data_IF_292060670652
#
_entry.id   IF_292060670652
#
_cell.length_a   1.000
_cell.length_b   1.000
_cell.length_c   1.000
_cell.angle_alpha   90.00
_cell.angle_beta   90.00
_cell.angle_gamma   90.00
#
_symmetry.space_group_name_H-M   'P 1'
#
loop_
_entity.id
_entity.type
_entity.pdbx_description
1 polymer ?
#
# COMPACT_ATOMS: atom_id res chain seq x y z
N UNK A 1 10.66 -12.03 7.15
CA UNK A 1 10.93 -10.79 7.27
C UNK A 1 9.78 -9.70 6.83
N UNK A 2 9.66 -8.90 7.69
CA UNK A 2 9.03 -7.58 7.67
C UNK A 2 9.77 -6.48 6.44
N UNK A 3 9.28 -6.14 5.29
CA UNK A 3 9.51 -5.45 4.71
C UNK A 3 9.39 -4.07 4.78
N UNK A 4 10.60 -3.28 4.39
CA UNK A 4 10.89 -2.43 4.91
C UNK A 4 9.87 -1.00 4.26
N UNK A 5 9.80 -0.08 4.47
CA UNK A 5 8.51 0.95 4.19
C UNK A 5 9.04 1.34 2.74
N UNK A 6 10.05 1.01 2.08
CA UNK A 6 10.35 1.26 0.63
C UNK A 6 10.16 0.02 -0.33
N UNK A 7 10.13 -1.04 0.60
CA UNK A 7 9.66 -1.79 0.13
C UNK A 7 8.58 -2.32 -0.37
N UNK A 8 7.63 -1.69 1.04
CA UNK A 8 6.52 -1.76 0.75
C UNK A 8 5.90 -0.71 -0.54
N UNK A 9 6.72 -0.03 -0.66
CA UNK A 9 6.36 1.23 -1.21
C UNK A 9 6.31 0.82 -2.63
N UNK A 10 7.27 0.23 -3.13
CA UNK A 10 7.83 -0.36 -4.39
C UNK A 10 6.85 -1.39 -4.71
N UNK A 11 6.03 -2.23 -3.66
CA UNK A 11 5.44 -3.09 -4.10
C UNK A 11 3.73 -2.98 -4.42
N UNK A 12 3.14 -1.42 -3.47
CA UNK A 12 2.54 -0.65 -3.56
C UNK A 12 2.56 0.11 -4.97
N UNK A 13 3.59 0.51 -5.73
CA UNK A 13 3.53 0.83 -6.76
C UNK A 13 3.22 0.26 -7.44
N UNK A 14 3.85 -0.77 -8.42
CA UNK A 14 4.00 -2.17 -8.67
C UNK A 14 2.40 -2.15 -9.03
N UNK A 15 1.72 -2.59 -7.77
CA UNK A 15 0.48 -2.92 -8.15
C UNK A 15 -0.69 -2.18 -8.33
N UNK A 16 -0.43 -0.77 -7.98
CA UNK A 16 -1.19 -0.01 -8.88
C UNK A 16 -1.04 0.33 -10.16
N UNK A 17 -0.13 0.05 -10.58
CA UNK A 17 0.51 0.14 -11.82
C UNK A 17 -0.59 -1.07 -13.06
N UNK A 18 0.19 -2.18 -12.41
CA UNK A 18 -0.24 -3.46 -12.96
C UNK A 18 -2.43 -3.43 -12.74
N UNK A 19 -2.91 -2.55 -11.73
CA UNK A 19 -4.11 -3.00 -11.75
C UNK A 19 -4.78 -1.60 -12.17
N UNK A 20 -4.00 -0.58 -12.82
CA UNK A 20 -4.63 0.68 -13.34
C UNK A 20 -5.05 1.83 -12.06
N UNK A 21 -5.02 1.40 -10.62
CA UNK A 21 -5.28 2.04 -9.59
C UNK A 21 -4.29 3.43 -8.61
N UNK A 22 -5.08 4.89 -9.11
CA UNK A 22 -3.27 5.64 -8.43
C UNK A 22 -3.54 5.07 -6.82
N UNK A 23 -2.13 5.08 -6.49
CA UNK A 23 -1.95 5.12 -5.16
C UNK A 23 -2.80 6.03 -4.27
N UNK A 24 -3.33 6.94 -4.59
CA UNK A 24 -4.56 7.69 -3.27
C UNK A 24 -5.65 7.00 -3.15
N UNK A 25 -5.99 6.57 -4.58
CA UNK A 25 -7.22 5.46 -4.30
C UNK A 25 -7.08 4.09 -3.60
N UNK A 26 -5.66 4.13 -3.86
CA UNK A 26 -4.95 2.23 -3.32
C UNK A 26 -4.89 2.65 -1.52
N UNK A 27 -4.14 3.96 -1.26
CA UNK A 27 -4.38 3.87 0.31
C UNK A 27 -6.04 4.01 0.98
N UNK A 28 -6.80 4.94 0.16
CA UNK A 28 -7.99 4.92 0.69
C UNK A 28 -8.81 4.26 0.66
N UNK A 29 -8.57 2.80 0.08
CA UNK A 29 -9.22 1.72 0.34
C UNK A 29 -8.86 0.36 0.76
N UNK A 30 -7.39 0.57 0.94
CA UNK A 30 -6.38 -0.46 1.69
C UNK A 30 -6.95 0.03 3.30
N UNK A 31 -6.62 1.42 3.60
CA UNK A 31 -6.08 1.50 5.15
C UNK A 31 -6.62 2.52 5.46
N UNK A 32 -8.03 3.32 4.41
CA UNK A 32 -8.66 4.31 4.86
C UNK A 32 -7.73 6.11 4.66
N UNK A 33 -7.05 6.23 4.59
CA UNK A 33 -6.06 7.18 4.17
C UNK A 33 -4.95 7.03 2.71
N UNK A 34 -5.52 8.24 2.14
CA UNK A 34 -4.94 8.34 0.97
C UNK A 34 -3.92 9.54 0.64
N UNK A 35 -3.05 9.58 1.74
CA UNK A 35 -2.21 10.26 2.38
C UNK A 35 -1.06 9.19 2.81
N UNK A 36 -1.39 8.01 3.11
CA UNK A 36 -0.12 7.28 3.55
C UNK A 36 0.76 6.87 2.53
N UNK A 37 0.65 7.08 0.85
CA UNK A 37 1.52 6.70 -0.10
C UNK A 37 2.58 7.57 -0.31
N UNK A 38 2.46 8.85 -0.19
CA UNK A 38 2.87 10.14 -0.05
C UNK A 38 3.53 10.12 1.48
N UNK A 39 3.29 10.14 2.42
CA UNK A 39 3.79 9.69 3.62
C UNK A 39 5.22 8.78 3.25
N UNK A 40 4.73 7.31 2.86
CA UNK A 40 5.96 6.55 2.40
C UNK A 40 7.08 7.12 1.31
N UNK A 41 6.38 7.56 0.94
CA UNK A 41 7.40 8.74 -0.57
C UNK A 41 8.35 9.48 0.82
N UNK A 42 7.94 10.45 1.46
CA UNK A 42 8.33 11.05 2.03
C UNK A 42 9.05 10.46 3.85
N UNK A 43 9.25 8.81 3.27
CA UNK A 43 10.06 8.67 4.80
C UNK A 43 9.54 8.50 6.15
N UNK A 44 8.25 8.73 6.05
CA UNK A 44 7.29 8.28 7.32
C UNK A 44 7.15 6.71 7.31
N UNK A 45 7.84 6.36 8.71
CA UNK A 45 7.21 5.15 8.86
C UNK A 45 6.06 4.68 9.32
N UNK A 46 5.54 3.75 8.38
CA UNK A 46 4.17 3.29 8.70
C UNK A 46 3.94 2.44 10.07
N UNK A 47 3.02 2.28 11.21
CA UNK A 47 2.54 1.46 12.24
C UNK A 47 2.92 0.11 11.26
N UNK A 48 2.83 -1.03 11.99
CA UNK A 48 2.86 -2.64 11.47
C UNK A 48 1.32 -2.84 11.19
N UNK A 49 -0.07 -2.07 11.86
CA UNK A 49 -1.31 -2.38 11.88
C UNK A 49 -1.32 -1.92 10.18
N UNK A 50 -0.83 -0.65 10.16
CA UNK A 50 -0.44 0.25 8.66
C UNK A 50 -0.39 -1.29 7.46
N UNK A 51 0.78 -1.68 7.70
CA UNK A 51 1.82 -2.55 7.11
C UNK A 51 0.72 -3.23 6.82
N UNK A 52 0.14 -4.28 7.74
CA UNK A 52 -0.82 -5.39 7.69
C UNK A 52 -1.80 -5.50 6.58
N UNK A 53 -2.80 -4.10 6.94
CA UNK A 53 -4.09 -4.17 6.37
C UNK A 53 -3.65 -3.61 4.64
N UNK A 54 -1.93 -3.44 4.39
CA UNK A 54 -1.89 -3.51 3.03
C UNK A 54 -1.51 -4.48 2.44
N UNK A 55 -1.12 -5.65 2.94
CA UNK A 55 -1.31 -7.05 2.45
C UNK A 55 -2.38 -7.66 2.23
N UNK A 56 -2.74 -7.43 3.46
CA UNK A 56 -4.77 -8.12 3.73
C UNK A 56 -4.74 -7.69 2.06
N UNK A 57 -5.14 -6.50 2.20
CA UNK A 57 -5.68 -5.45 0.95
C UNK A 57 -5.30 -6.03 -0.58
N UNK A 58 -3.87 -6.16 -0.75
CA UNK A 58 -2.81 -6.51 -1.56
C UNK A 58 -3.62 -8.15 -2.49
N UNK A 59 -4.03 -9.11 -1.10
CA UNK A 59 -3.94 -10.56 -1.24
C UNK A 59 -5.37 -10.43 -1.22
N UNK A 60 -6.12 -9.21 -0.81
CA UNK A 60 -7.84 -9.61 -1.04
C UNK A 60 -8.29 -9.67 -2.61
N UNK A 61 -7.28 -8.43 -2.98
CA UNK A 61 -7.77 -8.00 -4.36
C UNK A 61 -6.84 -9.01 -5.42
N UNK A 62 -6.23 -9.54 -5.22
CA UNK A 62 -5.46 -10.47 -6.23
C UNK A 62 -6.38 -11.73 -6.06
N UNK A 63 -7.50 -12.24 -4.86
CA UNK A 63 -7.98 -13.23 -5.03
C UNK A 63 -9.55 -12.66 -5.44
N UNK A 64 -9.80 -11.30 -5.87
CA UNK A 64 -11.19 -11.05 -6.18
C UNK A 64 -10.42 -10.51 -8.23
N UNK A 65 -9.80 -10.00 -8.31
CA UNK A 65 -9.21 -10.03 -9.45
C UNK A 65 -9.01 -11.50 -10.37
#
# INVERSE_FOLDING_TARGET
>A
MIPTDAEMLAKIEAFCAENSISPTTFGRRAVGDGNLISGLRNNRSMTLRTGQKIIEFMAEFRRAA
#
